data_IF_667992302757
#
_entry.id   IF_667992302757
#
_cell.length_a   1.000
_cell.length_b   1.000
_cell.length_c   1.000
_cell.angle_alpha   90.00
_cell.angle_beta   90.00
_cell.angle_gamma   90.00
#
_symmetry.space_group_name_H-M   'P 1'
#
loop_
_entity.id
_entity.type
_entity.pdbx_description
1 polymer ?
#
# COMPACT_ATOMS: atom_id res chain seq x y z
N UNK A 1 -27.05 7.51 10.90
CA UNK A 1 -26.27 7.79 9.86
C UNK A 1 -25.46 6.67 9.20
N UNK A 2 -26.05 6.10 8.00
CA UNK A 2 -25.87 4.57 7.66
C UNK A 2 -24.86 5.63 6.29
N UNK A 3 -23.42 5.01 7.14
CA UNK A 3 -22.33 5.56 5.98
C UNK A 3 -21.68 4.96 5.23
N UNK A 4 -22.57 3.44 4.64
CA UNK A 4 -22.49 3.22 3.49
C UNK A 4 -22.74 3.08 2.31
N UNK A 5 -22.53 4.48 1.71
CA UNK A 5 -22.42 4.63 0.59
C UNK A 5 -21.82 3.85 -0.19
N UNK A 6 -22.70 3.26 -0.73
CA UNK A 6 -22.49 2.28 -2.18
C UNK A 6 -21.05 1.67 -2.68
N UNK A 7 -21.11 -0.03 -2.92
CA UNK A 7 -19.97 -0.23 -2.81
C UNK A 7 -19.35 0.09 -4.23
N UNK A 8 -18.53 0.90 -4.07
CA UNK A 8 -17.91 0.93 -5.37
C UNK A 8 -16.78 -0.15 -5.39
N UNK A 9 -17.09 -0.74 -6.55
CA UNK A 9 -16.69 -2.25 -7.04
C UNK A 9 -15.22 -2.09 -6.94
N UNK A 10 -14.12 -2.47 -6.27
CA UNK A 10 -12.23 -2.53 -6.15
C UNK A 10 -12.29 -2.28 -8.45
N UNK A 11 -11.47 -1.74 -8.82
CA UNK A 11 -10.62 -2.36 -9.98
C UNK A 11 -9.72 -2.96 -10.26
N UNK A 12 -9.81 -3.89 -10.10
CA UNK A 12 -8.97 -4.98 -10.70
C UNK A 12 -8.40 -5.39 -11.84
N UNK A 13 -8.81 -4.42 -12.90
CA UNK A 13 -8.35 -4.25 -14.34
C UNK A 13 -6.84 -4.66 -14.48
N UNK A 14 -6.46 -5.25 -15.08
CA UNK A 14 -4.89 -5.85 -16.17
C UNK A 14 -3.99 -4.81 -15.71
N UNK A 15 -4.28 -3.54 -16.20
CA UNK A 15 -3.57 -2.26 -15.77
C UNK A 15 -3.11 -2.06 -14.34
N UNK A 16 -4.05 -2.00 -13.21
CA UNK A 16 -4.44 -1.57 -11.91
C UNK A 16 -3.38 -2.70 -11.80
N UNK A 17 -3.64 -3.69 -11.52
CA UNK A 17 -2.72 -5.47 -11.41
C UNK A 17 -0.86 -4.87 -11.38
N UNK A 18 -1.00 -4.67 -12.88
CA UNK A 18 0.37 -4.46 -13.03
C UNK A 18 1.06 -3.47 -12.58
N UNK A 19 0.41 -2.53 -12.74
CA UNK A 19 1.05 -1.23 -11.56
C UNK A 19 1.22 -1.78 -10.25
N UNK A 20 0.15 -2.41 -9.74
CA UNK A 20 0.73 -2.61 -8.52
C UNK A 20 1.68 -3.97 -7.84
N UNK A 21 1.50 -4.83 -8.61
CA UNK A 21 2.28 -5.63 -8.89
C UNK A 21 4.37 -5.27 -8.69
N UNK A 22 4.23 -4.00 -9.95
CA UNK A 22 5.56 -3.14 -9.75
C UNK A 22 5.86 -2.52 -8.31
N UNK A 23 5.21 -1.79 -8.33
CA UNK A 23 4.76 -1.24 -7.03
C UNK A 23 5.25 -2.09 -5.42
N UNK A 24 4.46 -2.96 -5.37
CA UNK A 24 4.89 -4.23 -4.97
C UNK A 24 6.63 -4.74 -4.68
N UNK A 25 6.70 -4.99 -5.80
CA UNK A 25 7.98 -5.61 -6.04
C UNK A 25 8.99 -4.51 -5.74
N UNK A 26 9.43 -3.49 -5.72
CA UNK A 26 10.13 -2.19 -6.03
C UNK A 26 9.77 -2.08 -4.59
N UNK A 27 8.95 -2.32 -4.06
CA UNK A 27 8.73 -1.72 -2.16
C UNK A 27 9.76 -2.82 -1.43
N UNK A 28 9.39 -4.07 -2.15
CA UNK A 28 9.97 -5.53 -1.45
C UNK A 28 11.34 -5.67 -1.15
N UNK A 29 11.82 -4.83 -2.84
CA UNK A 29 13.17 -4.40 -2.81
C UNK A 29 14.08 -3.59 -2.13
N UNK A 30 13.70 -2.54 -2.13
CA UNK A 30 14.06 -1.39 -0.97
C UNK A 30 14.12 -1.90 -0.21
N UNK A 31 12.45 -2.03 0.97
CA UNK A 31 12.89 -3.23 2.36
C UNK A 31 13.88 -3.75 2.53
N UNK A 32 14.43 -4.76 1.53
CA UNK A 32 15.12 -5.62 1.46
C UNK A 32 16.61 -5.13 1.83
N UNK A 33 16.96 -4.02 0.98
CA UNK A 33 18.09 -3.06 0.95
C UNK A 33 18.15 -2.36 1.82
N UNK A 34 17.17 -2.20 2.76
CA UNK A 34 17.19 -0.99 3.89
C UNK A 34 17.26 -2.09 5.36
N UNK A 35 17.29 -3.39 4.87
CA UNK A 35 17.37 -4.89 5.95
C UNK A 35 16.35 -4.71 6.95
N UNK A 36 15.08 -4.29 6.22
CA UNK A 36 13.96 -4.77 7.35
C UNK A 36 12.50 -5.88 6.74
N UNK A 37 12.26 -6.55 7.11
CA UNK A 37 10.94 -7.42 7.07
C UNK A 37 9.65 -6.63 7.10
N UNK A 38 9.57 -5.74 7.74
CA UNK A 38 8.31 -5.21 7.96
C UNK A 38 7.25 -4.83 7.39
N UNK A 39 6.58 -5.55 7.05
CA UNK A 39 5.19 -5.04 6.00
C UNK A 39 5.82 -6.21 4.67
N UNK A 40 6.61 -6.74 4.68
CA UNK A 40 6.32 -7.37 3.24
C UNK A 40 5.83 -8.81 3.38
N UNK A 41 5.29 -9.26 4.19
CA UNK A 41 4.07 -9.72 3.93
C UNK A 41 2.85 -9.76 3.88
N UNK A 42 2.78 -8.65 4.11
CA UNK A 42 1.44 -7.88 4.08
C UNK A 42 1.30 -7.42 2.52
N UNK A 43 2.57 -6.58 1.85
CA UNK A 43 2.56 -6.28 1.07
C UNK A 43 2.20 -7.79 -0.62
N UNK A 44 3.01 -8.66 0.24
CA UNK A 44 2.49 -9.70 -0.28
C UNK A 44 1.10 -10.47 -0.58
N UNK A 45 0.75 -10.31 0.82
CA UNK A 45 -0.66 -10.71 0.84
C UNK A 45 -1.57 -9.67 0.29
N UNK A 46 -1.95 -8.60 0.07
CA UNK A 46 -2.32 -7.37 -0.80
C UNK A 46 -2.20 -7.80 -2.33
N UNK A 47 -1.38 -8.24 -2.73
CA UNK A 47 -0.62 -8.34 -4.53
C UNK A 47 -1.70 -9.67 -4.58
N UNK A 48 -1.55 -10.52 -3.93
CA UNK A 48 -2.05 -12.22 -4.24
C UNK A 48 -3.92 -12.02 -3.96
N UNK A 49 -3.97 -11.27 -2.70
CA UNK A 49 -5.68 -10.89 -2.78
C UNK A 49 -6.31 -9.93 -4.59
N UNK A 50 -5.11 -9.08 -4.72
CA UNK A 50 -5.61 -8.45 -5.99
C UNK A 50 -5.73 -9.65 -7.08
N UNK A 51 -4.62 -9.84 -7.41
CA UNK A 51 -4.75 -11.17 -8.51
C UNK A 51 -6.04 -11.43 -8.39
N UNK A 52 -6.51 -12.31 -7.36
CA UNK A 52 -7.62 -13.40 -6.98
C UNK A 52 -8.90 -12.52 -7.02
N UNK A 53 -8.33 -11.30 -7.45
CA UNK A 53 -9.81 -10.07 -7.31
C UNK A 53 -10.53 -10.51 -6.61
N UNK A 54 -10.17 -10.82 -4.98
CA UNK A 54 -10.99 -11.05 -4.05
C UNK A 54 -10.74 -9.19 -2.90
N UNK A 55 -11.99 -8.63 -3.52
CA UNK A 55 -12.08 -7.33 -2.39
C UNK A 55 -12.29 -7.54 -1.11
N UNK A 56 -12.87 -8.74 -0.65
CA UNK A 56 -12.89 -8.70 0.53
C UNK A 56 -11.14 -8.97 1.60
N UNK A 57 -10.76 -9.68 0.94
CA UNK A 57 -9.45 -10.72 1.44
C UNK A 57 -8.50 -8.89 1.39
N UNK A 58 -8.62 -8.50 -0.04
CA UNK A 58 -7.79 -7.15 0.07
C UNK A 58 -7.96 -6.33 0.75
N UNK A 59 -9.32 -5.68 1.15
CA UNK A 59 -9.28 -5.13 2.09
C UNK A 59 -8.59 -5.70 3.55
N UNK A 60 -8.72 -6.53 4.16
CA UNK A 60 -8.62 -7.08 5.40
C UNK A 60 -6.81 -6.82 5.54
N UNK A 61 -6.08 -7.19 3.96
CA UNK A 61 -4.80 -7.77 4.16
C UNK A 61 -3.84 -6.34 3.97
N UNK A 62 -5.17 -5.03 3.10
CA UNK A 62 -4.48 -3.46 3.18
C UNK A 62 -4.80 -2.96 4.56
N UNK A 63 -5.49 -3.15 5.63
CA UNK A 63 -5.83 -2.40 6.60
C UNK A 63 -5.65 -2.96 7.88
N UNK A 64 -3.87 -3.32 7.72
CA UNK A 64 -3.03 -4.12 8.72
C UNK A 64 -2.71 -3.21 9.51
N UNK A 65 -2.03 -2.99 10.95
CA UNK A 65 -1.34 -2.25 11.79
C UNK A 65 0.13 -2.16 10.75
N UNK A 66 0.41 -3.27 10.45
CA UNK A 66 1.74 -3.39 9.94
C UNK A 66 1.88 -2.34 8.25
N UNK A 67 1.10 -2.10 7.76
CA UNK A 67 1.05 -1.20 6.36
C UNK A 67 0.75 0.12 6.49
N UNK A 68 -0.44 0.45 7.82
CA UNK A 68 -1.05 1.83 7.94
C UNK A 68 -1.77 2.30 9.43
N UNK A 69 -0.98 1.14 10.60
CA UNK A 69 -1.59 1.43 11.64
C UNK A 69 -0.57 0.81 12.90
N UNK A 70 -0.31 2.43 13.22
CA UNK A 70 0.50 2.64 14.33
C UNK A 70 1.91 3.21 14.58
N UNK A 71 2.63 3.00 15.44
CA UNK A 71 3.98 3.50 15.27
C UNK A 71 4.83 2.25 14.90
N UNK A 72 5.92 2.20 13.94
CA UNK A 72 6.67 1.08 12.87
C UNK A 72 6.05 0.54 11.85
N UNK A 73 4.84 1.33 11.86
CA UNK A 73 4.03 0.78 10.71
C UNK A 73 5.15 1.27 9.53
N UNK A 74 4.37 0.76 8.00
CA UNK A 74 5.28 0.99 6.72
C UNK A 74 5.18 2.77 6.16
N UNK A 75 3.60 3.40 6.82
CA UNK A 75 3.43 4.33 6.64
C UNK A 75 3.97 5.45 7.65
N UNK A 76 4.52 4.83 8.59
CA UNK A 76 5.56 5.99 9.65
C UNK A 76 7.43 5.62 9.29
N UNK A 77 7.37 4.64 8.64
CA UNK A 77 9.07 3.81 8.50
C UNK A 77 9.69 4.98 8.60
N UNK A 78 11.22 5.10 9.28
CA UNK A 78 11.95 5.83 8.98
C UNK A 78 13.42 4.99 8.72
N UNK A 79 14.20 4.83 8.19
CA UNK A 79 15.26 3.76 7.71
C UNK A 79 16.85 4.64 8.40
N UNK A 80 16.78 5.78 8.73
CA UNK A 80 18.25 6.65 9.37
C UNK A 80 18.88 6.65 8.10
N UNK A 81 18.89 6.76 7.08
CA UNK A 81 19.66 6.65 5.29
C UNK A 81 18.80 7.56 4.24
N UNK A 82 18.80 8.85 4.56
CA UNK A 82 18.35 9.96 3.77
C UNK A 82 18.08 9.74 2.18
N UNK A 83 18.60 8.61 1.65
CA UNK A 83 18.72 8.27 0.39
C UNK A 83 17.74 7.06 0.17
N UNK A 84 18.11 5.94 0.90
CA UNK A 84 17.19 4.77 0.76
C UNK A 84 15.47 5.35 1.09
N UNK A 85 15.84 6.37 2.22
CA UNK A 85 14.29 6.96 2.89
C UNK A 85 13.88 7.64 1.80
N UNK A 86 14.48 8.83 1.04
CA UNK A 86 13.71 8.96 0.14
C UNK A 86 13.67 8.49 -0.74
N UNK A 87 13.81 6.97 -1.52
CA UNK A 87 13.90 6.25 -2.61
C UNK A 87 12.21 5.11 -2.47
N UNK A 88 12.55 4.49 -0.83
CA UNK A 88 11.13 4.28 -0.19
C UNK A 88 10.07 5.13 0.14
N UNK A 89 10.22 6.50 0.21
CA UNK A 89 9.38 7.30 0.28
C UNK A 89 8.24 7.65 -1.51
N UNK A 90 9.43 7.58 -2.10
CA UNK A 90 8.42 8.05 -3.15
C UNK A 90 7.77 6.59 -4.00
N UNK A 91 8.55 5.28 -3.89
CA UNK A 91 8.01 4.17 -3.80
C UNK A 91 6.58 3.71 -2.94
N UNK A 92 6.40 4.13 -1.99
CA UNK A 92 5.54 3.85 -1.26
C UNK A 92 4.46 4.95 -1.26
N UNK A 93 4.46 6.14 -1.92
CA UNK A 93 3.50 6.91 -2.30
C UNK A 93 3.10 6.93 -3.56
N UNK A 94 4.06 6.04 -4.48
CA UNK A 94 3.17 5.16 -5.72
C UNK A 94 2.52 3.80 -5.47
N UNK A 95 3.12 3.23 -4.78
CA UNK A 95 1.80 1.94 -4.30
C UNK A 95 0.73 2.72 -3.47
N UNK A 96 0.25 3.96 -2.80
CA UNK A 96 -0.26 4.61 -2.38
C UNK A 96 -1.48 5.18 -3.01
N UNK A 97 -0.77 5.63 -3.92
CA UNK A 97 -1.20 5.90 -5.65
C UNK A 97 -2.46 4.44 -6.51
N UNK A 98 -1.62 3.94 -6.70
CA UNK A 98 -1.92 2.11 -7.25
C UNK A 98 -3.05 1.82 -6.55
N UNK A 99 -3.54 1.65 -5.40
CA UNK A 99 -4.53 1.29 -4.33
C UNK A 99 -5.79 2.48 -4.80
N UNK A 100 -5.38 3.98 -4.54
CA UNK A 100 -5.97 4.67 -5.20
C UNK A 100 -6.98 4.44 -6.35
N UNK A 101 -6.13 4.44 -7.21
CA UNK A 101 -6.48 4.01 -9.01
C UNK A 101 -7.65 2.63 -8.53
N UNK A 102 -7.50 1.94 -7.46
CA UNK A 102 -8.19 0.76 -7.16
C UNK A 102 -9.31 0.77 -7.25
N UNK A 103 -9.26 1.91 -6.39
CA UNK A 103 -10.78 2.32 -6.00
C UNK A 103 -10.91 2.55 -4.45
N UNK A 104 -9.58 2.46 -3.39
CA UNK A 104 -9.54 2.32 -2.07
C UNK A 104 -9.44 3.97 -1.67
N UNK A 105 -10.21 4.39 -0.51
CA UNK A 105 -10.48 5.47 0.08
C UNK A 105 -10.65 5.50 1.35
N UNK A 106 -9.27 4.83 1.58
CA UNK A 106 -8.66 5.30 3.26
C UNK A 106 -8.69 6.66 3.12
N UNK A 107 -8.87 7.21 4.70
CA UNK A 107 -8.31 8.44 5.20
C UNK A 107 -7.10 8.44 5.33
N UNK A 108 -6.38 7.28 5.92
CA UNK A 108 -4.62 7.44 5.70
C UNK A 108 -4.22 6.77 4.72
N UNK A 109 -4.38 6.18 4.14
CA UNK A 109 -3.74 6.38 2.56
C UNK A 109 -3.49 7.41 2.04
N UNK A 110 -5.25 8.14 1.84
CA UNK A 110 -4.81 9.33 1.52
C UNK A 110 -4.45 10.89 2.04
N UNK A 111 -3.76 10.85 3.28
CA UNK A 111 -3.12 11.66 4.27
C UNK A 111 -1.87 10.97 3.76
N UNK A 112 -1.67 10.51 3.43
CA UNK A 112 0.25 9.68 2.95
C UNK A 112 0.34 10.32 1.79
N UNK A 113 -0.88 10.17 0.95
CA UNK A 113 -0.59 10.94 -0.28
C UNK A 113 -0.74 12.59 -0.23
N UNK A 114 -1.59 13.04 0.19
CA UNK A 114 -1.61 14.61 0.58
C UNK A 114 -0.48 15.33 1.49
N UNK A 115 0.15 14.17 1.87
CA UNK A 115 1.23 14.85 3.09
C UNK A 115 2.87 15.23 2.28
N UNK A 116 3.23 14.82 1.19
CA UNK A 116 4.30 14.97 0.39
C UNK A 116 3.98 15.99 -0.89
N UNK A 117 2.52 16.60 -1.10
CA UNK A 117 2.46 17.52 -1.78
C UNK A 117 2.89 19.04 -0.72
#
# INVERSE_FOLDING_TARGET
MNIFTRNKYLNFSEENIESLTKSVAELKNILTEIGTSVGQQELTNVLESAMNKDSKLFKKHLLTNELFGGAEALCEFYCGNDKLQSEFQTLFLKFCEDLKNIGITNRRILQVIKGLE
#
